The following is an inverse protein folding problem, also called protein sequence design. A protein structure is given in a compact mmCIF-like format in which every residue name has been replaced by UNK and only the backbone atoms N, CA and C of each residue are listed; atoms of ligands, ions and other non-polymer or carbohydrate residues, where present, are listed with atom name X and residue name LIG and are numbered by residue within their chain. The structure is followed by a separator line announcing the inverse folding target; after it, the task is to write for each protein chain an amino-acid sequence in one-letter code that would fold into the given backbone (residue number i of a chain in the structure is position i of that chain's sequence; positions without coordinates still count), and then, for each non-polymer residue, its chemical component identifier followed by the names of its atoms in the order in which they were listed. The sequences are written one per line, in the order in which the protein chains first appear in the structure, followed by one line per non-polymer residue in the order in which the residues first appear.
data_IF_833218701448
#
_entry.id   IF_833218701448
#
_cell.length_a   1.000
_cell.length_b   1.000
_cell.length_c   1.000
_cell.angle_alpha   90.00
_cell.angle_beta   90.00
_cell.angle_gamma   90.00
#
_symmetry.space_group_name_H-M   'P 1'
#
loop_
_entity.id
_entity.type
_entity.pdbx_description
1 polymer ?
#
# COMPACT_ATOMS: atom_id res chain seq x y z
N UNK A 1 -22.01 2.85 22.94
CA UNK A 1 -21.67 3.56 22.55
C UNK A 1 -22.41 4.08 21.34
N UNK A 2 -21.88 5.71 20.93
CA UNK A 2 -22.20 5.97 19.43
C UNK A 2 -21.68 5.92 18.37
N UNK A 3 -21.75 5.19 17.30
CA UNK A 3 -21.25 5.02 16.40
C UNK A 3 -21.03 5.41 15.58
N UNK A 4 -19.75 6.39 15.93
CA UNK A 4 -19.44 7.87 15.18
C UNK A 4 -18.88 7.21 14.05
N UNK A 5 -20.58 7.61 12.89
CA UNK A 5 -20.19 7.72 11.55
C UNK A 5 -19.73 8.72 11.18
N UNK A 6 -18.63 9.18 10.11
CA UNK A 6 -18.64 10.48 9.67
C UNK A 6 -18.92 10.16 7.96
N UNK A 7 -18.89 11.23 7.53
CA UNK A 7 -19.13 11.74 5.76
C UNK A 7 -17.59 12.21 5.58
N UNK A 8 -17.17 11.73 4.76
CA UNK A 8 -16.11 11.79 4.20
C UNK A 8 -16.48 11.41 2.41
N UNK A 9 -15.74 12.70 1.33
CA UNK A 9 -15.98 12.82 0.09
C UNK A 9 -17.29 11.93 -0.40
N UNK A 10 -18.42 12.84 0.34
CA UNK A 10 -20.14 12.41 0.15
C UNK A 10 -20.26 10.88 0.56
N UNK A 11 -19.36 10.15 1.36
CA UNK A 11 -19.76 9.04 1.36
C UNK A 11 -20.12 8.72 2.83
N UNK A 12 -20.78 8.36 3.49
CA UNK A 12 -20.94 7.83 5.11
C UNK A 12 -19.88 6.61 5.34
N UNK A 13 -19.30 6.61 6.06
CA UNK A 13 -18.21 5.82 6.57
C UNK A 13 -18.37 5.92 7.99
N UNK A 14 -17.86 4.50 8.54
CA UNK A 14 -18.47 3.30 9.63
C UNK A 14 -17.13 3.42 10.09
N UNK A 15 -16.59 3.37 11.95
CA UNK A 15 -15.56 2.94 12.32
C UNK A 15 -14.96 1.77 11.93
N UNK A 16 -13.79 0.98 11.75
CA UNK A 16 -13.39 0.25 11.67
C UNK A 16 -12.12 -0.05 12.48
N UNK A 17 -11.60 -1.11 12.72
CA UNK A 17 -10.60 -1.52 13.48
C UNK A 17 -9.58 -0.87 13.37
N UNK A 18 -9.06 -0.08 12.66
CA UNK A 18 -7.89 0.79 12.36
C UNK A 18 -7.99 2.21 12.15
N UNK A 19 -9.22 2.16 12.62
CA UNK A 19 -9.39 4.11 12.81
C UNK A 19 -10.16 4.83 11.55
N UNK A 20 -9.74 5.99 11.67
CA UNK A 20 -9.98 7.17 10.70
C UNK A 20 -8.83 7.43 10.02
N UNK A 21 -8.00 7.29 10.65
CA UNK A 21 -6.56 8.03 10.41
C UNK A 21 -5.37 7.14 10.58
N UNK A 22 -4.47 7.09 9.76
CA UNK A 22 -2.85 6.24 10.34
C UNK A 22 -2.71 6.93 11.83
N UNK A 23 -2.32 5.57 12.35
CA UNK A 23 -1.08 6.25 13.83
C UNK A 23 -0.45 4.95 13.98
N UNK A 24 0.51 5.21 14.34
CA UNK A 24 1.77 4.39 14.79
C UNK A 24 1.35 2.92 15.65
N UNK A 25 -0.01 3.63 16.46
CA UNK A 25 -0.24 2.13 17.09
C UNK A 25 -1.64 1.37 16.37
N UNK A 26 -2.28 1.99 15.62
CA UNK A 26 -3.02 1.30 14.36
C UNK A 26 -2.03 0.54 13.37
N UNK A 27 -1.36 1.21 13.05
CA UNK A 27 -0.47 0.54 11.91
C UNK A 27 -0.45 -1.03 11.62
N UNK A 28 0.36 -1.58 12.65
CA UNK A 28 0.69 -2.95 12.38
C UNK A 28 -0.15 -4.14 13.35
N UNK A 29 -1.04 -4.70 13.04
CA UNK A 29 -2.08 -5.92 13.35
C UNK A 29 -1.23 -6.71 13.47
N UNK A 30 -0.66 -7.67 14.37
CA UNK A 30 0.20 -8.63 15.04
C UNK A 30 -1.14 -10.08 14.17
N UNK A 31 -0.10 -10.67 13.00
CA UNK A 31 -1.28 -12.20 12.55
C UNK A 31 0.26 -13.02 12.48
N UNK A 32 -0.21 -14.31 12.91
CA UNK A 32 0.83 -15.67 12.19
C UNK A 32 0.26 -16.42 11.04
N UNK A 33 -0.88 -15.94 10.93
CA UNK A 33 -1.18 -16.10 9.81
C UNK A 33 -0.77 -15.47 8.14
N UNK A 34 0.15 -16.37 7.10
CA UNK A 34 0.46 -16.17 6.07
C UNK A 34 -0.53 -15.88 4.84
N UNK A 35 0.24 -14.81 4.12
CA UNK A 35 -0.96 -14.52 3.34
C UNK A 35 -0.39 -14.70 2.15
N UNK A 36 1.29 -15.68 2.05
CA UNK A 36 1.24 -16.18 0.38
C UNK A 36 0.79 -17.68 0.17
N UNK A 37 -0.54 -18.40 0.90
CA UNK A 37 -0.26 -19.25 0.58
C UNK A 37 0.44 -20.69 1.13
N UNK A 38 0.27 -21.75 0.76
CA UNK A 38 1.57 -22.91 0.98
C UNK A 38 2.52 -22.69 0.11
N UNK A 39 3.65 -22.55 1.61
CA UNK A 39 4.98 -22.52 0.71
C UNK A 39 5.74 -23.44 -0.22
N UNK A 40 5.42 -23.65 -1.16
CA UNK A 40 6.01 -24.93 -2.04
C UNK A 40 7.38 -25.45 -1.92
N UNK A 41 8.25 -24.11 -2.16
CA UNK A 41 9.84 -24.40 -1.77
C UNK A 41 9.69 -25.14 -0.55
N UNK A 42 9.47 -24.65 0.56
CA UNK A 42 9.20 -25.17 1.50
C UNK A 42 8.99 -26.88 1.32
N UNK A 43 7.89 -27.11 1.14
CA UNK A 43 7.15 -28.07 0.90
C UNK A 43 8.16 -29.09 0.48
N UNK A 44 8.54 -28.54 -0.69
CA UNK A 44 9.31 -29.37 -1.58
C UNK A 44 10.88 -29.96 -1.19
N UNK A 45 11.51 -29.03 -0.42
CA UNK A 45 12.46 -28.83 0.70
C UNK A 45 12.61 -30.33 1.83
N UNK A 46 11.21 -30.28 2.17
CA UNK A 46 11.22 -31.42 3.13
C UNK A 46 11.04 -32.84 2.50
N UNK A 47 10.34 -32.51 1.51
CA UNK A 47 10.15 -34.14 0.41
C UNK A 47 11.59 -34.56 -0.07
N UNK A 48 12.60 -33.90 0.22
CA UNK A 48 14.13 -33.61 -0.77
C UNK A 48 14.56 -33.76 0.57
N UNK A 49 14.25 -33.81 1.50
CA UNK A 49 15.19 -33.87 2.80
C UNK A 49 16.52 -32.77 2.57
N UNK A 50 16.54 -31.38 2.28
CA UNK A 50 16.98 -30.64 1.72
C UNK A 50 17.06 -29.41 3.64
N UNK A 51 18.40 -30.41 3.75
CA UNK A 51 18.25 -29.49 5.41
C UNK A 51 18.33 -27.86 5.37
N UNK A 52 19.31 -27.75 4.44
CA UNK A 52 19.70 -26.00 4.49
C UNK A 52 18.15 -25.08 4.39
N UNK A 53 17.76 -25.73 3.40
CA UNK A 53 16.37 -25.32 3.26
C UNK A 53 15.15 -25.44 4.43
N UNK A 54 15.27 -26.59 4.65
CA UNK A 54 14.36 -27.00 5.58
C UNK A 54 14.60 -26.09 7.28
N UNK A 55 15.92 -26.01 7.65
CA UNK A 55 16.58 -24.97 8.46
C UNK A 55 15.75 -23.36 8.20
N UNK A 56 16.12 -23.10 6.91
CA UNK A 56 16.19 -21.63 7.03
C UNK A 56 14.72 -21.39 7.12
N UNK A 57 13.56 -22.27 6.70
CA UNK A 57 11.96 -22.14 6.86
C UNK A 57 11.63 -22.28 7.87
N UNK A 58 12.11 -23.33 9.10
CA UNK A 58 11.74 -23.87 10.36
C UNK A 58 12.21 -22.52 11.41
N UNK A 59 12.87 -21.70 11.09
CA UNK A 59 13.07 -20.50 11.70
C UNK A 59 12.00 -19.61 11.39
N UNK A 60 11.28 -19.73 9.90
CA UNK A 60 10.35 -18.78 10.18
C UNK A 60 8.82 -19.15 10.41
N UNK A 61 8.26 -20.13 9.78
CA UNK A 61 6.88 -21.50 10.12
C UNK A 61 7.23 -22.00 10.94
N UNK A 62 6.14 -22.03 11.67
CA UNK A 62 6.04 -23.28 12.89
C UNK A 62 5.10 -24.35 12.13
N UNK A 63 4.63 -24.44 11.02
CA UNK A 63 3.72 -25.59 10.11
C UNK A 63 4.90 -25.97 9.16
N UNK A 64 4.87 -27.44 8.84
CA UNK A 64 5.25 -27.72 7.72
C UNK A 64 4.77 -27.23 5.87
N UNK A 65 3.52 -26.48 6.29
CA UNK A 65 3.20 -25.85 4.81
C UNK A 65 3.57 -24.31 4.33
N UNK A 66 4.20 -23.79 5.52
CA UNK A 66 4.12 -22.42 5.74
C UNK A 66 2.85 -21.57 5.93
N UNK A 67 1.96 -21.93 6.19
CA UNK A 67 0.82 -21.06 6.82
C UNK A 67 0.70 -19.94 8.06
N UNK A 68 1.83 -21.29 8.89
CA UNK A 68 1.49 -20.38 10.07
C UNK A 68 3.56 -19.85 10.43
N UNK A 69 3.25 -18.45 10.43
CA UNK A 69 4.91 -18.20 11.18
C UNK A 69 4.81 -18.43 12.90
N UNK A 70 6.37 -18.57 13.26
CA UNK A 70 6.31 -18.82 14.54
C UNK A 70 5.90 -17.16 15.46
N UNK A 71 5.83 -17.17 16.78
CA UNK A 71 5.45 -16.31 17.69
C UNK A 71 7.11 -14.94 17.61
N UNK A 72 8.19 -16.02 17.29
CA UNK A 72 9.52 -15.03 17.84
C UNK A 72 9.60 -14.58 16.16
N UNK A 73 9.46 -14.74 15.67
CA UNK A 73 9.76 -14.22 13.71
C UNK A 73 8.63 -13.31 13.91
N UNK A 74 7.16 -13.41 14.08
CA UNK A 74 5.88 -12.55 14.48
C UNK A 74 6.49 -11.37 15.35
N UNK A 75 7.46 -11.81 16.24
CA UNK A 75 7.74 -10.56 17.32
C UNK A 75 9.25 -9.44 16.71
N UNK A 76 9.89 -9.96 15.77
CA UNK A 76 10.92 -9.43 15.42
C UNK A 76 10.30 -8.64 14.41
N UNK A 77 9.53 -9.26 13.25
CA UNK A 77 8.98 -8.37 12.30
C UNK A 77 7.88 -7.47 12.62
N UNK A 78 7.99 -7.54 13.87
CA UNK A 78 6.63 -6.32 14.28
C UNK A 78 7.97 -5.23 14.94
N UNK A 79 8.67 -5.22 15.46
CA UNK A 79 10.01 -4.74 15.57
C UNK A 79 10.17 -3.83 14.21
N UNK A 80 10.63 -5.13 13.15
CA UNK A 80 11.18 -4.15 11.98
C UNK A 80 10.11 -2.91 10.72
N UNK A 81 8.74 -3.59 11.06
CA UNK A 81 7.68 -2.93 10.68
C UNK A 81 7.54 -1.60 11.50
N UNK A 82 7.43 -1.15 12.46
CA UNK A 82 7.85 -0.36 13.64
C UNK A 82 8.69 0.77 12.99
N UNK A 83 9.85 0.00 12.96
CA UNK A 83 11.12 0.90 13.01
C UNK A 83 10.83 1.62 11.14
N UNK A 84 10.32 0.60 10.17
CA UNK A 84 9.64 1.51 8.99
C UNK A 84 9.16 2.69 8.91
N UNK A 85 7.89 1.98 9.67
CA UNK A 85 6.92 3.48 9.70
C UNK A 85 7.82 4.23 10.14
N UNK A 86 7.89 4.12 11.52
CA UNK A 86 8.98 5.85 11.99
C UNK A 86 10.20 6.30 10.91
N UNK A 87 10.54 5.67 10.58
CA UNK A 87 11.52 5.98 9.26
C UNK A 87 10.92 6.41 8.22
N UNK A 88 9.31 6.25 7.82
CA UNK A 88 8.32 6.83 6.95
C UNK A 88 8.15 8.50 7.01
N UNK A 89 7.63 7.90 8.43
CA UNK A 89 7.13 8.84 8.91
C UNK A 89 8.19 10.40 9.15
N UNK A 90 9.42 10.59 9.63
CA UNK A 90 10.61 10.61 9.46
C UNK A 90 10.96 11.38 7.85
N UNK A 91 10.78 11.12 7.13
CA UNK A 91 10.75 10.93 5.95
C UNK A 91 9.53 11.93 5.21
N UNK A 92 8.64 11.67 5.53
CA UNK A 92 7.39 12.83 5.15
C UNK A 92 7.76 14.22 5.70
N UNK A 93 8.00 13.98 6.67
CA UNK A 93 8.53 15.37 7.59
C UNK A 93 9.62 16.48 7.29
N UNK A 94 10.39 15.67 6.42
CA UNK A 94 11.30 16.55 5.62
C UNK A 94 11.26 16.89 3.86
N UNK A 95 9.89 16.40 3.24
CA UNK A 95 9.27 16.60 1.83
C UNK A 95 9.03 18.25 1.99
N UNK A 96 9.33 18.67 0.43
CA UNK A 96 9.35 19.95 0.36
C UNK A 96 7.56 20.08 0.19
N UNK A 97 6.36 21.02 0.97
CA UNK A 97 5.31 21.28 0.39
C UNK A 97 5.31 21.82 -0.70
N UNK A 98 5.43 22.62 -0.98
CA UNK A 98 5.74 24.24 -1.63
C UNK A 98 6.23 22.87 -3.19
N UNK A 99 6.75 22.17 -3.71
CA UNK A 99 7.24 21.42 -4.36
C UNK A 99 6.51 20.97 -4.93
N UNK A 100 5.51 20.03 -4.04
CA UNK A 100 4.56 19.15 -3.49
C UNK A 100 3.70 19.66 -4.43
N UNK A 101 3.02 20.68 -4.12
CA UNK A 101 1.92 21.24 -4.92
C UNK A 101 2.12 21.46 -6.04
N UNK A 102 3.34 21.63 -6.44
CA UNK A 102 3.56 22.58 -7.62
C UNK A 102 3.60 20.95 -8.72
N UNK A 103 3.88 20.23 -8.17
CA UNK A 103 3.88 18.94 -9.37
C UNK A 103 2.50 18.55 -9.20
N UNK A 104 1.80 18.51 -8.30
CA UNK A 104 0.39 18.13 -8.31
C UNK A 104 -0.79 19.06 -9.22
N UNK A 105 -0.01 20.51 -9.12
CA UNK A 105 -0.62 21.62 -9.95
C UNK A 105 0.12 21.62 -11.87
N UNK A 106 1.12 20.63 -11.54
CA UNK A 106 1.62 20.49 -13.09
C UNK A 106 1.08 19.56 -13.74
N UNK A 107 1.07 18.51 -12.64
CA UNK A 107 0.18 17.33 -12.86
C UNK A 107 -1.29 17.70 -13.65
N UNK A 108 -2.36 18.91 -12.98
CA UNK A 108 -3.43 18.89 -13.62
C UNK A 108 -3.48 19.61 -15.09
N UNK A 109 -2.51 20.68 -15.08
CA UNK A 109 -2.09 21.02 -16.65
C UNK A 109 -2.13 20.27 -17.88
N UNK A 110 -1.28 19.26 -17.55
CA UNK A 110 -0.72 18.25 -18.39
C UNK A 110 -2.00 16.94 -18.78
N UNK A 111 -2.40 16.48 -17.70
CA UNK A 111 -3.23 15.51 -17.51
C UNK A 111 -4.44 15.74 -17.70
N UNK A 112 -5.55 14.81 -17.93
CA UNK A 112 -6.95 14.74 -17.81
C UNK A 112 -7.56 14.82 -17.01
N UNK A 113 -6.95 14.72 -15.90
CA UNK A 113 -7.51 14.43 -14.25
C UNK A 113 -8.24 15.43 -13.75
N UNK A 114 -9.05 15.98 -12.83
CA UNK A 114 -9.50 17.04 -12.19
C UNK A 114 -9.96 16.22 -11.02
N UNK A 115 -10.01 17.54 -10.18
CA UNK A 115 -10.45 16.94 -9.02
C UNK A 115 -11.82 16.92 -8.39
N UNK A 116 -12.39 16.07 -7.39
CA UNK A 116 -13.91 15.82 -6.92
C UNK A 116 -13.40 15.80 -5.16
N UNK A 117 -14.86 15.81 -5.13
CA UNK A 117 -15.55 16.69 -3.46
C UNK A 117 -16.28 15.58 -2.94
N UNK A 118 -17.11 15.06 -4.01
CA UNK A 118 -17.67 13.88 -4.05
C UNK A 118 -17.58 12.43 -4.38
N UNK A 119 -17.46 11.41 -3.68
CA UNK A 119 -16.49 9.97 -4.66
C UNK A 119 -17.92 9.37 -5.07
N UNK A 120 -19.47 9.46 -4.31
CA UNK A 120 -20.38 9.00 -4.30
C UNK A 120 -20.32 8.98 -5.91
N UNK A 121 -20.75 9.62 -6.84
CA UNK A 121 -20.66 9.84 -8.01
C UNK A 121 -19.85 9.11 -8.88
N UNK A 122 -18.92 8.50 -8.69
CA UNK A 122 -17.89 7.67 -9.06
C UNK A 122 -17.50 6.40 -9.61
N UNK A 123 -18.59 5.35 -9.03
CA UNK A 123 -19.22 4.44 -10.05
C UNK A 123 -18.53 3.78 -11.20
N UNK A 124 -17.09 4.27 -11.78
CA UNK A 124 -17.19 4.00 -12.92
C UNK A 124 -15.98 3.52 -12.96
N UNK A 125 -15.16 2.87 -14.37
CA UNK A 125 -14.13 2.64 -14.75
C UNK A 125 -12.86 4.05 -14.74
N UNK A 126 -11.97 3.87 -14.82
CA UNK A 126 -10.64 4.84 -15.42
C UNK A 126 -9.88 4.83 -13.77
N UNK A 127 -9.02 5.77 -14.06
CA UNK A 127 -7.95 6.15 -12.87
C UNK A 127 -8.06 7.13 -11.88
N UNK A 128 -7.41 7.08 -11.15
CA UNK A 128 -7.41 7.98 -9.48
C UNK A 128 -5.98 8.17 -9.23
N UNK A 129 -5.90 9.89 -8.57
CA UNK A 129 -5.01 10.09 -7.34
C UNK A 129 -5.73 10.00 -6.22
N UNK A 130 -5.13 8.84 -5.22
CA UNK A 130 -5.27 9.66 -3.58
C UNK A 130 -3.90 10.44 -3.27
N UNK A 131 -4.78 11.67 -2.64
CA UNK A 131 -3.46 12.48 -2.42
C UNK A 131 -3.76 12.29 -0.79
N UNK A 132 -2.42 12.69 -0.12
CA UNK A 132 -2.37 12.57 0.92
C UNK A 132 -1.52 13.97 2.06
N UNK A 133 -1.98 15.26 1.66
CA UNK A 133 -1.53 16.11 1.90
C UNK A 133 -0.42 16.67 3.11
N UNK A 134 -1.10 16.12 4.38
CA UNK A 134 -0.45 15.90 5.48
C UNK A 134 1.27 15.37 5.21
N UNK A 135 1.72 14.13 4.35
CA UNK A 135 2.21 13.27 4.15
C UNK A 135 3.34 13.53 3.01
N UNK A 136 3.15 14.69 2.08
CA UNK A 136 3.49 15.70 0.77
C UNK A 136 3.58 14.25 -0.43
N UNK A 137 2.41 12.97 0.28
CA UNK A 137 2.49 11.28 -0.19
C UNK A 137 1.02 11.72 -1.79
N UNK A 138 1.35 10.43 -2.87
CA UNK A 138 0.18 10.59 -3.92
C UNK A 138 0.44 9.01 -3.71
N UNK A 139 -0.89 8.35 -4.00
CA UNK A 139 -0.80 6.90 -5.05
C UNK A 139 -2.01 7.59 -6.22
N UNK A 140 -1.23 6.64 -7.60
CA UNK A 140 -2.20 6.78 -8.74
C UNK A 140 -2.83 5.48 -8.78
N UNK A 141 -3.70 5.16 -9.19
CA UNK A 141 -4.41 4.02 -9.63
C UNK A 141 -5.00 3.95 -10.84
N UNK A 142 -5.24 2.08 -11.12
CA UNK A 142 -6.66 2.42 -12.41
C UNK A 142 -7.86 0.92 -11.58
N UNK A 143 -8.41 1.07 -12.15
CA UNK A 143 -9.85 0.47 -11.64
C UNK A 143 -10.90 0.29 -12.55
N UNK A 144 -11.41 -1.07 -12.75
CA UNK A 144 -13.32 -0.85 -13.02
C UNK A 144 -13.97 0.38 -12.45
N UNK A 145 -14.15 0.58 -11.13
CA UNK A 145 -14.76 0.62 -10.34
C UNK A 145 -14.10 1.72 -9.20
N UNK A 146 -13.70 3.43 -9.69
CA UNK A 146 -12.87 4.45 -8.81
C UNK A 146 -13.73 4.00 -7.36
N UNK A 147 -14.60 4.53 -7.25
CA UNK A 147 -15.53 4.53 -5.68
C UNK A 147 -14.96 3.05 -5.11
N UNK A 148 -15.09 1.96 -5.98
CA UNK A 148 -15.16 1.03 -4.92
C UNK A 148 -13.66 0.74 -4.52
N UNK A 149 -12.77 0.84 -5.11
CA UNK A 149 -11.38 0.66 -5.11
C UNK A 149 -10.72 1.61 -4.03
N UNK A 150 -10.69 2.81 -3.84
CA UNK A 150 -10.45 4.21 -3.15
C UNK A 150 -11.17 3.16 -1.74
N UNK A 151 -12.20 3.26 -1.30
CA UNK A 151 -13.20 2.48 -0.67
C UNK A 151 -12.30 1.15 0.39
N UNK A 152 -11.72 0.19 -0.65
CA UNK A 152 -11.42 -0.48 -0.64
C UNK A 152 -9.37 -0.28 -0.02
N UNK A 153 -8.77 0.42 -0.30
CA UNK A 153 -7.61 1.03 -0.08
C UNK A 153 -8.03 1.53 1.53
N UNK A 154 -8.71 2.86 1.65
CA UNK A 154 -9.32 2.76 2.97
C UNK A 154 -9.97 1.97 4.02
N UNK A 155 -10.13 0.72 3.79
CA UNK A 155 -10.20 -0.03 4.64
C UNK A 155 -9.15 -0.82 4.75
N UNK A 156 -8.30 -1.03 4.15
CA UNK A 156 -6.77 -2.13 4.43
C UNK A 156 -6.94 -3.12 3.86
N UNK A 157 -7.86 -3.59 3.54
CA UNK A 157 -8.23 -4.63 2.90
C UNK A 157 -7.18 -6.04 2.49
N UNK A 158 -6.26 -4.85 1.75
CA UNK A 158 -4.83 -5.81 1.32
C UNK A 158 -3.54 -5.38 2.33
N UNK A 159 -4.03 -4.83 3.49
CA UNK A 159 -2.98 -5.04 4.49
C UNK A 159 -2.59 -6.04 5.29
N UNK A 160 -1.67 -6.73 5.09
CA UNK A 160 -1.58 -8.09 5.79
C UNK A 160 0.05 -7.65 6.56
N UNK A 161 0.08 -8.57 8.14
CA UNK A 161 1.32 -8.35 8.82
C UNK A 161 2.26 -8.52 7.91
N UNK A 162 2.59 -9.49 7.45
CA UNK A 162 3.52 -10.03 6.85
C UNK A 162 3.69 -9.75 5.38
N UNK A 163 3.24 -8.47 4.98
CA UNK A 163 3.12 -7.92 3.85
C UNK A 163 3.58 -6.37 3.92
N UNK A 164 3.61 -5.56 5.50
CA UNK A 164 3.61 -3.99 6.02
C UNK A 164 5.37 -3.74 5.36
N UNK A 165 6.36 -4.44 5.20
CA UNK A 165 7.61 -4.79 4.36
C UNK A 165 7.67 -4.41 3.30
N UNK A 166 7.96 -4.23 2.46
CA UNK A 166 8.48 -4.70 0.34
C UNK A 166 9.81 -4.72 0.46
N UNK A 167 10.31 -5.50 0.38
CA UNK A 167 11.90 -5.00 0.36
C UNK A 167 12.52 -4.46 1.46
N UNK A 168 13.71 -4.28 1.52
CA UNK A 168 14.40 -3.66 2.67
C UNK A 168 13.74 -2.64 3.84
N UNK A 169 13.99 -3.01 5.48
CA UNK A 169 13.53 -2.04 6.19
C UNK A 169 14.10 -0.45 5.96
N UNK A 170 14.96 -0.20 5.46
CA UNK A 170 15.33 0.98 5.26
C UNK A 170 14.81 1.90 3.42
N UNK A 171 14.54 1.13 2.85
CA UNK A 171 14.18 1.40 1.64
C UNK A 171 12.57 1.01 0.86
N UNK A 172 11.83 0.50 1.86
CA UNK A 172 10.17 0.28 2.17
C UNK A 172 9.49 1.52 1.99
N UNK A 173 8.63 1.84 1.03
CA UNK A 173 7.44 2.53 1.08
C UNK A 173 6.28 2.07 1.99
N UNK A 174 5.51 2.87 2.81
CA UNK A 174 4.22 2.62 3.26
C UNK A 174 3.33 2.30 2.23
N UNK A 175 2.75 1.20 2.00
CA UNK A 175 1.15 1.00 1.45
C UNK A 175 0.09 2.05 1.45
N UNK A 176 -0.30 2.29 0.48
CA UNK A 176 -1.50 3.22 -0.16
C UNK A 176 -2.62 2.18 0.84
N UNK A 177 -2.33 1.30 1.25
CA UNK A 177 -3.65 0.52 2.42
C UNK A 177 -3.20 0.47 3.44
N UNK A 178 -1.97 0.84 3.73
CA UNK A 178 -1.69 1.58 5.18
C UNK A 178 -2.98 3.03 5.98
N UNK A 179 -2.94 3.98 4.97
CA UNK A 179 -3.34 5.02 4.90
C UNK A 179 -4.88 4.87 4.93
N UNK A 180 -5.55 5.85 5.76
CA UNK A 180 -6.98 5.29 6.20
C UNK A 180 -8.09 6.86 5.52
N UNK A 181 -8.99 6.35 5.53
CA UNK A 181 -10.23 7.55 4.91
C UNK A 181 -9.39 9.19 5.26
N UNK A 182 -9.47 9.51 6.37
CA UNK A 182 -9.48 11.29 6.64
C UNK A 182 -7.77 11.42 6.42
N UNK A 183 -7.09 10.75 5.93
CA UNK A 183 -5.45 10.57 5.42
C UNK A 183 -5.53 10.74 4.10
N UNK A 184 -6.54 10.94 3.55
CA UNK A 184 -6.94 11.40 1.96
C UNK A 184 -7.61 12.95 2.07
N UNK A 185 -6.79 13.77 1.66
CA UNK A 185 -7.25 14.85 1.54
C UNK A 185 -8.07 15.49 0.11
N UNK A 186 -7.57 14.87 -0.73
CA UNK A 186 -8.01 15.42 -2.09
C UNK A 186 -7.78 14.05 -3.43
N UNK A 187 -9.09 14.35 -4.14
CA UNK A 187 -8.83 12.64 -5.10
C UNK A 187 -8.87 13.47 -6.68
N UNK A 188 -8.11 12.77 -7.10
CA UNK A 188 -8.42 13.58 -8.76
C UNK A 188 -8.85 12.31 -8.93
N UNK A 189 -9.59 12.27 -10.12
CA UNK A 189 -10.02 11.36 -11.63
C UNK A 189 -9.89 11.65 -12.82
N UNK A 190 -9.70 10.34 -13.55
CA UNK A 190 -10.15 10.55 -14.87
C UNK A 190 -10.49 9.44 -15.48
N UNK A 191 -12.24 9.43 -15.25
CA UNK A 191 -12.84 8.43 -15.46
C UNK A 191 -12.82 8.14 -16.96
N UNK A 192 -12.62 6.66 -18.27
CA UNK A 192 -12.44 6.28 -18.84
C UNK A 192 -12.74 4.74 -18.58
N UNK A 193 -13.06 4.49 -19.96
CA UNK A 193 -13.25 2.99 -20.19
C UNK A 193 -11.66 2.28 -20.60
N UNK A 194 -10.53 2.94 -21.10
CA UNK A 194 -9.33 2.94 -21.04
C UNK A 194 -8.41 2.74 -20.21
N UNK A 195 -8.41 1.49 -19.06
CA UNK A 195 -7.65 1.34 -18.01
C UNK A 195 -6.42 0.63 -17.94
N UNK A 196 -6.03 -0.21 -19.14
CA UNK A 196 -4.86 -0.81 -19.29
C UNK A 196 -3.30 -0.57 -19.38
N UNK A 197 -3.70 0.68 -19.77
CA UNK A 197 -2.42 1.35 -20.83
C UNK A 197 -1.66 2.59 -20.14
N UNK A 198 -1.61 3.16 -19.13
CA UNK A 198 -1.53 4.78 -18.69
C UNK A 198 -0.75 4.59 -17.62
N UNK A 199 -0.99 3.97 -16.50
CA UNK A 199 -0.89 3.75 -15.00
C UNK A 199 0.71 4.35 -14.71
N UNK A 200 1.75 3.66 -15.22
CA UNK A 200 3.56 4.44 -14.83
C UNK A 200 3.22 5.33 -15.16
N UNK A 201 2.70 5.55 -17.20
CA UNK A 201 2.51 6.78 -17.24
C UNK A 201 2.21 8.02 -16.24
N UNK A 202 1.64 7.95 -15.74
CA UNK A 202 0.75 9.16 -14.54
C UNK A 202 1.57 8.85 -13.42
N UNK A 203 2.10 7.68 -12.83
CA UNK A 203 2.99 7.49 -11.84
C UNK A 203 4.46 8.69 -12.17
N UNK A 204 5.09 8.01 -13.87
CA UNK A 204 6.00 8.94 -13.93
C UNK A 204 6.11 10.39 -13.78
N UNK A 205 4.66 10.87 -13.75
CA UNK A 205 4.87 12.40 -13.80
C UNK A 205 4.98 13.20 -12.54
N UNK A 206 5.29 12.35 -11.51
CA UNK A 206 5.39 12.89 -10.11
C UNK A 206 6.95 12.34 -9.48
N UNK A 207 7.84 13.15 -9.02
CA UNK A 207 9.03 12.82 -8.09
C UNK A 207 9.33 11.44 -7.19
N UNK A 208 9.88 10.93 -7.08
CA UNK A 208 9.64 9.70 -6.29
C UNK A 208 9.36 9.44 -4.84
N UNK A 209 9.90 10.43 -4.56
CA UNK A 209 9.63 11.08 -3.16
C UNK A 209 8.30 11.28 -2.43
N UNK A 210 7.18 12.06 -3.74
CA UNK A 210 6.43 12.06 -3.45
C UNK A 210 5.27 11.17 -4.09
N UNK A 211 5.65 9.77 -4.61
CA UNK A 211 4.82 8.26 -4.91
C UNK A 211 4.54 7.31 -3.91
N UNK A 212 4.08 7.08 -3.21
CA UNK A 212 3.65 6.11 -2.24
C UNK A 212 3.47 4.30 -2.98
N UNK A 213 2.98 4.82 -4.25
CA UNK A 213 2.81 3.27 -5.51
C UNK A 213 4.57 2.44 -4.90
N UNK A 214 4.32 1.16 -4.91
CA UNK A 214 5.26 0.31 -4.70
C UNK A 214 5.51 -0.92 -5.57
N UNK A 215 4.82 -0.83 -6.90
CA UNK A 215 4.57 -1.65 -7.68
C UNK A 215 4.80 -0.76 -9.04
N UNK A 216 4.94 -1.12 -9.88
CA UNK A 216 4.89 -0.74 -11.43
C UNK A 216 3.64 -1.06 -11.83
N UNK A 217 2.84 -0.30 -13.01
CA UNK A 217 1.43 -0.81 -13.04
C UNK A 217 1.47 -2.02 -14.41
N UNK A 218 2.13 -2.29 -14.49
CA UNK A 218 2.47 -3.68 -15.90
C UNK A 218 1.45 -4.83 -15.12
N UNK A 219 0.95 -5.27 -16.52
CA UNK A 219 0.21 -7.11 -15.92
C UNK A 219 1.45 -7.76 -15.77
N UNK A 220 0.61 -8.49 -14.21
CA UNK A 220 1.20 -9.88 -13.65
C UNK A 220 1.12 -10.74 -14.16
N UNK A 221 1.43 -10.93 -15.42
CA UNK A 221 1.92 -12.20 -16.16
C UNK A 221 2.90 -13.25 -15.78
N UNK A 222 3.52 -12.61 -14.73
CA UNK A 222 4.60 -13.55 -14.08
C UNK A 222 4.92 -13.29 -12.90
N UNK A 223 3.75 -13.28 -12.03
CA UNK A 223 3.60 -13.70 -10.52
C UNK A 223 4.98 -13.09 -9.73
N UNK A 224 5.42 -13.58 -8.58
CA UNK A 224 6.17 -12.74 -7.06
C UNK A 224 7.37 -12.50 -7.96
N UNK A 225 8.47 -12.37 -8.79
CA UNK A 225 9.17 -12.35 -9.86
C UNK A 225 9.20 -10.88 -10.39
N UNK A 226 8.11 -10.65 -11.30
CA UNK A 226 7.78 -9.73 -11.88
C UNK A 226 7.58 -8.32 -10.71
N UNK A 227 7.42 -8.80 -9.68
CA UNK A 227 6.46 -7.97 -8.68
C UNK A 227 8.41 -7.19 -7.95
N UNK A 228 9.06 -8.48 -7.84
CA UNK A 228 10.40 -7.81 -7.51
C UNK A 228 11.33 -6.97 -7.93
N UNK A 229 11.15 -7.07 -9.43
CA UNK A 229 11.58 -6.22 -10.59
C UNK A 229 11.11 -5.23 -10.86
N UNK A 230 9.92 -5.03 -10.46
CA UNK A 230 9.29 -3.39 -11.29
C UNK A 230 8.80 -2.74 -9.51
N UNK A 231 9.30 -3.38 -8.05
CA UNK A 231 9.38 -2.64 -6.88
C UNK A 231 9.72 -1.30 -6.86
N UNK A 232 9.04 0.22 -6.62
CA UNK A 232 9.29 1.01 -6.19
C UNK A 232 9.88 1.35 -4.97
N UNK A 233 10.96 1.53 -4.58
CA UNK A 233 11.63 1.84 -3.70
C UNK A 233 11.52 3.49 -3.66
N UNK A 234 12.39 3.41 -2.52
CA UNK A 234 13.29 5.04 -2.27
C UNK A 234 14.53 5.02 -0.77
N UNK A 235 15.19 5.75 -0.77
CA UNK A 235 16.18 5.84 0.55
C UNK A 235 15.01 6.23 2.02
N UNK A 236 15.21 5.84 2.93
CA UNK A 236 14.19 7.07 3.91
C UNK A 236 15.20 7.23 4.66
N UNK A 237 17.00 6.82 5.11
CA UNK A 237 18.11 7.74 5.84
C UNK A 237 18.10 8.50 5.14
#
# INVERSE_FOLDING_TARGET
MDDKTIIHFGLTMSLRTRGYKLTRENYAIISNKSTHGKNMIYIQALKRNDEKLIKAYSEIYADKEGLIYRDDWCKKHLIEVVQNFDLNMNFFERLDHVKFEDEVAQFLKKARFFEITDLSEYSCPGYYVMILDKYCQLYVGTTGDIKNRIRQHWAGGKLKFDRLICGQITKSKLSIDSFRALDTTRILVYPTDDIYCKEDEFINCFSNEFVCNRIGGVNMEFGVLSASANMKTRDLE
#
